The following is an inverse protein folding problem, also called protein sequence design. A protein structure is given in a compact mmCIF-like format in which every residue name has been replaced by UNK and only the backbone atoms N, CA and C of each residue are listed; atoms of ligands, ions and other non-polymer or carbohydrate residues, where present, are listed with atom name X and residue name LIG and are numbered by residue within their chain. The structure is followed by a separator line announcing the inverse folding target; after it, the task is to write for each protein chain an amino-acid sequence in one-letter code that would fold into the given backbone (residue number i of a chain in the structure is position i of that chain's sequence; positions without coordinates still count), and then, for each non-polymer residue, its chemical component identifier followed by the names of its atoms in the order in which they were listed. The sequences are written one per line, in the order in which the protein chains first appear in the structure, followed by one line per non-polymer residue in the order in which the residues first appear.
data_IF_031770328226
#
_entry.id   IF_031770328226
#
_cell.length_a   1.000
_cell.length_b   1.000
_cell.length_c   1.000
_cell.angle_alpha   90.00
_cell.angle_beta   90.00
_cell.angle_gamma   90.00
#
_symmetry.space_group_name_H-M   'P 1'
#
loop_
_entity.id
_entity.type
_entity.pdbx_description
1 polymer ?
#
# COMPACT_ATOMS: atom_id res chain seq x y z
N UNK A 1 20.99 15.87 -25.18
CA UNK A 1 20.46 16.10 -24.39
C UNK A 1 19.26 15.21 -23.49
N UNK A 2 18.26 16.05 -24.62
CA UNK A 2 16.32 15.49 -23.67
C UNK A 2 16.30 14.01 -24.06
N UNK A 3 16.92 12.87 -25.28
CA UNK A 3 17.42 11.78 -24.98
C UNK A 3 17.11 11.26 -23.95
N UNK A 4 18.96 11.46 -23.44
CA UNK A 4 19.28 10.85 -21.89
C UNK A 4 18.31 11.59 -20.76
N UNK A 5 17.59 12.61 -20.90
CA UNK A 5 16.81 12.88 -19.66
C UNK A 5 15.15 11.88 -19.40
N UNK A 6 14.80 11.78 -20.99
CA UNK A 6 13.95 10.96 -21.23
C UNK A 6 14.01 9.20 -20.41
N UNK A 7 14.99 8.86 -21.02
CA UNK A 7 15.66 7.62 -20.22
C UNK A 7 15.94 7.04 -18.62
N UNK A 8 16.28 8.17 -17.95
CA UNK A 8 16.46 8.20 -16.87
C UNK A 8 14.61 8.31 -16.11
N UNK A 9 14.03 9.45 -16.63
CA UNK A 9 12.52 8.98 -16.16
C UNK A 9 12.14 8.21 -16.45
N UNK A 10 12.21 7.46 -17.81
CA UNK A 10 11.78 6.03 -17.54
C UNK A 10 12.30 5.17 -16.98
N UNK A 11 13.60 4.85 -16.50
CA UNK A 11 14.30 3.62 -15.74
C UNK A 11 13.78 4.48 -14.03
N UNK A 12 13.47 5.50 -13.45
CA UNK A 12 12.84 5.92 -12.41
C UNK A 12 10.91 5.19 -12.20
N UNK A 13 10.19 5.49 -13.31
CA UNK A 13 9.37 4.89 -13.31
C UNK A 13 9.12 3.64 -13.03
N UNK A 14 10.03 2.96 -13.57
CA UNK A 14 10.21 1.49 -13.38
C UNK A 14 10.44 1.02 -12.49
N UNK A 15 11.52 1.84 -11.63
CA UNK A 15 11.68 1.44 -10.16
C UNK A 15 10.59 2.01 -9.26
N UNK A 16 9.78 2.88 -9.40
CA UNK A 16 8.91 3.51 -8.53
C UNK A 16 7.60 2.14 -8.96
N UNK A 17 7.60 1.50 -10.09
CA UNK A 17 6.10 0.62 -10.00
C UNK A 17 6.84 -0.50 -9.68
N UNK A 18 8.18 -0.74 -9.49
CA UNK A 18 8.60 -2.18 -8.30
C UNK A 18 8.78 -2.11 -6.87
N UNK A 19 8.44 -0.99 -6.51
CA UNK A 19 8.30 -0.19 -5.26
C UNK A 19 7.09 -0.54 -4.70
N UNK A 20 6.22 -0.11 -6.31
CA UNK A 20 4.78 -0.16 -5.54
C UNK A 20 4.43 -1.80 -5.38
N UNK A 21 4.97 -2.33 -6.08
CA UNK A 21 4.63 -3.81 -6.20
C UNK A 21 4.93 -4.61 -5.20
N UNK A 22 5.89 -3.75 -4.21
CA UNK A 22 6.66 -4.97 -2.87
C UNK A 22 5.65 -4.20 -2.11
N UNK A 23 5.24 -2.81 -2.07
CA UNK A 23 4.36 -2.59 -0.96
C UNK A 23 3.20 -2.93 -0.89
N UNK A 24 2.54 -3.02 -2.09
CA UNK A 24 1.33 -4.10 -2.22
C UNK A 24 1.31 -5.37 -1.71
N UNK A 25 2.47 -6.08 -2.10
CA UNK A 25 2.88 -8.07 -1.77
C UNK A 25 2.96 -7.53 -0.15
N UNK A 26 3.26 -6.55 0.71
CA UNK A 26 3.59 -6.42 2.16
C UNK A 26 2.56 -5.99 2.81
N UNK A 27 1.32 -4.91 2.21
CA UNK A 27 -0.03 -4.59 2.84
C UNK A 27 -0.80 -4.65 2.26
N UNK A 28 -0.88 -5.50 0.96
CA UNK A 28 -2.36 -6.01 0.62
C UNK A 28 -3.40 -6.10 1.25
N UNK A 29 -2.77 -6.70 2.59
CA UNK A 29 -4.42 -7.27 3.53
C UNK A 29 -4.80 -6.03 4.19
N UNK A 30 -4.53 -4.82 4.40
CA UNK A 30 -5.49 -3.58 4.96
C UNK A 30 -5.73 -2.34 3.39
N UNK A 31 -4.54 -2.53 2.59
CA UNK A 31 -4.75 -1.37 1.79
C UNK A 31 -5.59 -1.37 0.82
N UNK A 32 -6.77 -1.49 0.31
CA UNK A 32 -7.46 -1.83 -0.38
C UNK A 32 -7.07 -0.58 -1.93
N UNK A 33 -5.38 -1.07 -2.30
CA UNK A 33 -4.97 -0.29 -3.29
C UNK A 33 -5.07 -0.26 -4.69
N UNK A 34 -5.90 -2.09 -4.89
CA UNK A 34 -5.58 -2.10 -6.10
C UNK A 34 -6.19 -1.87 -7.26
N UNK A 35 -7.13 -0.86 -6.82
CA UNK A 35 -7.53 0.22 -8.01
C UNK A 35 -6.21 1.43 -8.08
N UNK A 36 -5.87 1.76 -7.34
CA UNK A 36 -5.07 3.14 -7.13
C UNK A 36 -3.52 2.47 -7.82
N UNK A 37 -3.14 1.40 -7.57
CA UNK A 37 -2.20 0.83 -8.22
C UNK A 37 -2.31 0.57 -9.75
N UNK A 38 -3.43 0.06 -10.13
CA UNK A 38 -3.45 -0.37 -11.40
C UNK A 38 -3.77 0.90 -12.75
N UNK A 39 -4.50 2.17 -11.98
CA UNK A 39 -4.66 3.31 -12.53
C UNK A 39 -3.07 3.50 -12.46
N UNK A 40 -1.96 3.67 -11.51
CA UNK A 40 -0.66 4.38 -11.44
C UNK A 40 0.39 3.18 -12.86
N UNK A 41 0.18 2.10 -12.67
CA UNK A 41 0.88 1.40 -13.73
C UNK A 41 0.16 1.61 -15.08
N UNK A 42 -1.02 1.93 -15.21
CA UNK A 42 -1.82 2.37 -17.10
C UNK A 42 -0.77 3.86 -16.99
N UNK A 43 -0.98 4.56 -16.33
CA UNK A 43 -0.10 6.21 -16.02
C UNK A 43 1.37 6.16 -16.46
N UNK A 44 1.75 5.46 -15.38
CA UNK A 44 3.54 5.09 -16.31
C UNK A 44 3.29 4.48 -17.75
N UNK A 45 2.68 3.76 -17.76
CA UNK A 45 2.61 3.13 -19.48
C UNK A 45 2.39 3.74 -20.29
N UNK A 46 1.16 4.50 -19.96
CA UNK A 46 0.37 5.70 -20.90
C UNK A 46 1.72 6.90 -21.22
N UNK A 47 2.74 7.11 -20.28
CA UNK A 47 3.89 8.04 -20.08
C UNK A 47 5.07 7.45 -20.81
N UNK A 48 5.36 6.59 -20.82
CA UNK A 48 6.76 5.59 -21.69
C UNK A 48 5.94 6.09 -22.90
N UNK A 49 4.96 5.58 -23.58
CA UNK A 49 4.41 5.37 -25.01
C UNK A 49 4.82 6.36 -25.44
N UNK A 50 4.07 7.87 -24.90
CA UNK A 50 4.41 9.04 -24.95
C UNK A 50 5.92 9.33 -25.36
N UNK A 51 6.66 9.46 -24.43
CA UNK A 51 7.89 9.83 -24.40
C UNK A 51 8.48 8.88 -25.44
N UNK A 52 8.07 7.85 -26.48
CA UNK A 52 8.66 7.15 -27.09
C UNK A 52 8.23 7.79 -28.81
N UNK A 53 7.13 8.26 -28.99
CA UNK A 53 6.35 8.55 -29.55
C UNK A 53 7.20 10.13 -30.08
N UNK A 54 7.83 10.91 -29.73
CA UNK A 54 8.84 11.84 -30.10
C UNK A 54 8.12 13.24 -31.04
N UNK A 55 6.80 13.55 -30.30
CA UNK A 55 5.86 14.68 -29.98
C UNK A 55 6.73 15.98 -29.70
N UNK A 56 7.53 16.66 -30.24
CA UNK A 56 8.53 17.43 -30.07
C UNK A 56 7.54 18.99 -29.24
N UNK A 57 6.28 18.86 -29.28
CA UNK A 57 5.32 19.98 -28.40
C UNK A 57 4.57 19.35 -27.34
N UNK A 58 5.10 18.04 -26.61
CA UNK A 58 4.17 17.43 -25.90
C UNK A 58 5.39 17.13 -24.58
N UNK A 59 6.59 17.12 -25.16
CA UNK A 59 8.10 16.64 -24.55
C UNK A 59 7.87 17.69 -22.56
N UNK A 60 7.72 18.96 -22.95
CA UNK A 60 7.80 19.27 -21.40
C UNK A 60 6.63 19.42 -20.68
N UNK A 61 5.31 18.95 -21.31
CA UNK A 61 4.07 18.19 -20.53
C UNK A 61 4.53 16.90 -19.95
N UNK A 62 4.65 16.06 -20.82
CA UNK A 62 5.09 14.66 -20.51
C UNK A 62 6.08 14.83 -19.04
N UNK A 63 7.30 15.67 -19.19
CA UNK A 63 8.07 15.51 -17.92
C UNK A 63 7.49 16.31 -16.96
N UNK A 64 6.68 16.93 -17.24
CA UNK A 64 6.10 17.55 -15.23
C UNK A 64 5.23 16.93 -15.19
N UNK A 65 4.39 16.17 -16.45
CA UNK A 65 3.56 14.73 -15.67
C UNK A 65 4.47 13.41 -15.49
N UNK A 66 5.74 13.09 -15.80
CA UNK A 66 6.18 12.05 -15.24
C UNK A 66 7.08 12.61 -13.74
N UNK A 67 7.32 13.77 -13.80
CA UNK A 67 7.74 14.34 -12.17
C UNK A 67 6.40 14.52 -11.35
N UNK A 68 5.16 14.86 -11.66
CA UNK A 68 4.63 14.36 -10.56
C UNK A 68 3.42 13.04 -10.24
N UNK A 69 4.58 12.07 -11.23
CA UNK A 69 3.96 10.94 -10.99
C UNK A 69 5.08 10.03 -10.04
N UNK A 70 6.11 10.91 -10.31
CA UNK A 70 7.75 10.08 -9.55
C UNK A 70 7.55 10.64 -8.00
N UNK A 71 6.82 11.46 -7.76
CA UNK A 71 6.67 12.50 -6.66
C UNK A 71 5.45 11.87 -5.69
N UNK A 72 4.41 12.04 -5.91
CA UNK A 72 2.91 12.01 -5.40
C UNK A 72 3.06 11.20 -5.53
N UNK A 73 2.46 9.87 -5.76
CA UNK A 73 2.21 8.36 -5.56
C UNK A 73 3.26 7.77 -4.43
N UNK A 74 4.46 7.99 -4.94
CA UNK A 74 5.65 7.30 -3.50
C UNK A 74 5.32 8.12 -2.47
N UNK A 75 4.94 9.44 -2.36
CA UNK A 75 4.67 10.07 -1.06
C UNK A 75 3.57 9.78 -0.11
N UNK A 76 2.41 9.63 -1.57
CA UNK A 76 0.86 8.70 -0.78
C UNK A 76 1.11 7.86 0.09
N UNK A 77 2.07 6.78 -0.97
CA UNK A 77 2.15 5.27 -0.29
C UNK A 77 3.13 5.84 0.91
N UNK A 78 3.96 6.40 1.09
CA UNK A 78 4.58 6.59 2.44
C UNK A 78 3.69 7.32 3.42
N UNK A 79 3.08 8.46 3.04
CA UNK A 79 2.13 8.95 4.38
C UNK A 79 1.24 7.72 4.61
N UNK A 80 0.99 6.88 3.93
CA UNK A 80 -0.87 6.12 4.63
C UNK A 80 0.58 5.01 4.69
N UNK A 81 1.27 4.46 4.70
CA UNK A 81 1.71 3.14 5.10
C UNK A 81 1.53 2.99 6.81
N UNK A 82 1.42 1.81 6.77
CA UNK A 82 0.99 0.99 8.38
C UNK A 82 1.84 0.92 9.01
N UNK A 83 2.19 1.03 10.21
CA UNK A 83 3.52 1.48 11.36
C UNK A 83 3.79 -0.45 11.32
N UNK A 84 2.72 -1.45 11.80
CA UNK A 84 2.86 -2.75 12.19
C UNK A 84 2.65 -3.55 11.28
N UNK A 85 3.41 -4.50 10.78
CA UNK A 85 2.67 -5.65 9.72
C UNK A 85 1.91 -6.89 10.54
N UNK A 86 1.20 -7.61 10.04
CA UNK A 86 0.37 -8.79 10.48
C UNK A 86 1.00 -9.28 11.75
N UNK A 87 1.80 -9.91 11.25
CA UNK A 87 3.23 -10.29 11.96
C UNK A 87 3.56 -10.03 13.63
N UNK A 88 3.86 -8.50 12.84
CA UNK A 88 3.91 -7.97 14.35
C UNK A 88 3.04 -8.06 15.13
N UNK A 89 1.90 -7.05 14.78
CA UNK A 89 0.45 -7.21 15.42
C UNK A 89 0.38 -8.44 15.99
N UNK A 90 0.11 -9.40 15.22
CA UNK A 90 0.15 -10.85 16.33
C UNK A 90 1.21 -10.75 17.29
N UNK A 91 2.56 -10.64 17.29
CA UNK A 91 3.40 -10.98 18.08
C UNK A 91 3.14 -10.24 19.41
N UNK A 92 2.58 -9.14 19.18
CA UNK A 92 2.31 -7.84 20.54
C UNK A 92 1.05 -8.53 20.99
N UNK A 93 0.03 -8.88 20.20
CA UNK A 93 -1.41 -8.97 20.90
C UNK A 93 -1.23 -10.56 21.63
N UNK A 94 -0.46 -11.85 21.23
CA UNK A 94 -0.32 -12.82 21.90
C UNK A 94 0.76 -12.61 23.25
N UNK A 95 1.40 -11.80 23.14
CA UNK A 95 2.41 -11.48 24.40
C UNK A 95 1.39 -10.69 25.12
N UNK A 96 0.46 -9.75 24.85
CA UNK A 96 -0.06 -8.81 25.74
C UNK A 96 -1.31 -9.65 26.33
N UNK A 97 -2.02 -10.74 25.93
CA UNK A 97 -2.98 -11.69 26.09
C UNK A 97 -2.80 -13.16 26.53
N UNK A 98 -1.59 -13.13 26.01
CA UNK A 98 -0.78 -14.71 26.65
C UNK A 98 -1.66 -15.70 26.41
N UNK A 99 -1.94 -15.70 24.82
CA UNK A 99 -2.51 -16.72 23.78
C UNK A 99 -2.16 -16.72 22.72
N UNK A 100 -2.35 -18.02 22.05
CA UNK A 100 -2.08 -18.27 20.36
C UNK A 100 -3.45 -17.24 20.20
N UNK A 101 -2.90 -16.42 19.05
CA UNK A 101 -4.37 -16.06 18.26
C UNK A 101 -4.10 -16.44 16.64
N UNK A 102 -5.46 -16.77 15.99
CA UNK A 102 -5.26 -17.16 14.70
C UNK A 102 -5.63 -15.81 13.75
N UNK A 103 -5.03 -14.97 12.77
CA UNK A 103 -4.99 -13.75 11.87
C UNK A 103 -6.54 -14.09 11.20
N UNK A 104 -7.75 -13.35 11.63
CA UNK A 104 -9.05 -13.46 11.11
C UNK A 104 -9.37 -12.09 9.88
N UNK A 105 -9.66 -12.65 7.97
CA UNK A 105 -9.63 -11.55 7.56
C UNK A 105 -10.95 -11.38 7.30
N UNK A 106 -11.48 -10.21 8.09
CA UNK A 106 -12.76 -9.51 7.99
C UNK A 106 -13.10 -8.25 7.37
N UNK A 107 -14.13 -8.65 6.68
CA UNK A 107 -14.20 -7.81 5.50
C UNK A 107 -15.13 -6.33 5.86
N UNK A 108 -15.53 -6.63 6.94
CA UNK A 108 -16.31 -5.20 7.40
C UNK A 108 -15.33 -4.41 8.31
N UNK A 109 -14.19 -5.13 8.56
CA UNK A 109 -13.41 -4.10 9.82
C UNK A 109 -11.79 -4.09 8.84
N UNK A 110 -12.09 -4.43 7.27
CA UNK A 110 -10.97 -4.08 6.55
C UNK A 110 -11.11 -2.55 6.07
N UNK A 111 -12.67 -2.24 5.89
CA UNK A 111 -13.30 -0.80 5.99
C UNK A 111 -12.32 0.00 6.47
N UNK A 112 -12.72 0.13 8.14
CA UNK A 112 -11.47 0.84 9.09
C UNK A 112 -10.10 0.43 9.29
N UNK A 113 -9.36 -0.32 8.34
CA UNK A 113 -8.38 -0.28 8.68
C UNK A 113 -7.03 -0.87 9.45
N UNK A 114 -8.08 -2.13 9.79
CA UNK A 114 -7.44 -2.58 10.46
C UNK A 114 -7.32 -4.58 10.89
N UNK A 115 -5.98 -5.10 11.61
CA UNK A 115 -6.22 -5.97 11.38
C UNK A 115 -6.99 -6.43 12.88
N UNK A 116 -7.99 -7.96 12.36
CA UNK A 116 -8.55 -8.70 13.33
C UNK A 116 -8.05 -10.33 13.61
N UNK A 117 -7.97 -10.41 15.00
CA UNK A 117 -7.35 -11.71 15.30
C UNK A 117 -8.27 -12.25 16.34
N UNK A 118 -8.47 -13.22 16.43
CA UNK A 118 -9.37 -14.39 17.32
C UNK A 118 -8.60 -15.64 18.06
N UNK A 119 -8.68 -15.48 19.20
CA UNK A 119 -8.61 -15.94 20.62
C UNK A 119 -8.96 -17.71 20.38
N UNK A 120 -9.07 -18.93 19.95
CA UNK A 120 -9.62 -19.87 20.65
C UNK A 120 -9.75 -20.19 22.51
N UNK A 121 -8.78 -19.67 22.69
CA UNK A 121 -8.63 -20.05 24.60
C UNK A 121 -9.45 -18.71 25.10
N UNK A 122 -9.58 -17.46 24.83
CA UNK A 122 -10.26 -16.51 25.04
C UNK A 122 -11.46 -16.75 24.58
N UNK A 123 -12.09 -17.08 23.68
CA UNK A 123 -13.42 -17.08 22.96
C UNK A 123 -13.67 -15.48 22.00
N UNK A 124 -12.84 -15.45 21.99
CA UNK A 124 -12.58 -13.35 22.11
C UNK A 124 -12.22 -12.96 20.59
N UNK A 125 -12.41 -11.48 20.03
CA UNK A 125 -11.91 -11.16 19.01
C UNK A 125 -11.12 -10.14 19.16
N UNK A 126 -10.14 -9.76 18.61
CA UNK A 126 -9.24 -8.46 19.01
C UNK A 126 -8.92 -7.75 17.76
N UNK A 127 -9.44 -6.28 17.81
CA UNK A 127 -8.75 -5.33 16.85
C UNK A 127 -7.61 -4.62 17.18
N UNK A 128 -6.85 -4.73 15.91
CA UNK A 128 -5.41 -3.82 15.91
C UNK A 128 -5.31 -2.75 14.94
N UNK A 129 -4.62 -2.18 15.54
CA UNK A 129 -5.13 -0.78 14.87
C UNK A 129 -3.11 -0.66 14.15
N UNK A 130 -3.12 -0.66 12.97
CA UNK A 130 -1.79 -1.21 12.31
C UNK A 130 -0.72 0.19 12.29
N UNK A 131 -1.22 1.37 12.32
CA UNK A 131 -1.35 2.66 12.05
C UNK A 131 -0.52 3.48 13.51
N UNK A 132 -1.49 2.75 14.65
CA UNK A 132 -1.19 3.68 16.02
C UNK A 132 -0.38 2.14 16.64
N UNK A 133 -1.37 1.05 16.78
CA UNK A 133 -0.77 -0.10 17.53
C UNK A 133 -1.44 0.08 18.55
N UNK A 134 -2.87 0.56 18.40
CA UNK A 134 -3.67 0.41 19.28
C UNK A 134 -4.63 -1.04 19.57
N UNK A 135 -4.93 -1.75 20.30
CA UNK A 135 -5.58 -2.98 20.58
C UNK A 135 -7.02 -2.82 21.44
N UNK A 136 -7.96 -3.27 21.19
CA UNK A 136 -9.31 -3.31 21.89
C UNK A 136 -10.00 -4.88 21.80
N UNK A 137 -10.72 -5.45 22.51
CA UNK A 137 -11.90 -6.66 22.86
C UNK A 137 -12.76 -6.07 21.59
N UNK A 138 -13.26 -7.07 20.33
CA UNK A 138 -14.00 -6.76 19.97
C UNK A 138 -14.95 -7.44 20.51
N UNK A 139 -16.60 -7.01 21.04
CA UNK A 139 -17.68 -8.02 21.32
C UNK A 139 -18.35 -8.27 20.17
N UNK A 140 -18.53 -9.75 20.45
CA UNK A 140 -19.45 -10.70 19.71
C UNK A 140 -20.72 -10.14 18.63
N UNK A 141 -21.38 -9.30 19.36
CA UNK A 141 -21.98 -8.23 18.45
C UNK A 141 -22.11 -7.58 17.31
N UNK A 142 -20.50 -6.74 17.13
CA UNK A 142 -19.73 -6.23 16.50
C UNK A 142 -19.16 -6.70 15.30
N UNK A 143 -18.88 -8.10 15.39
CA UNK A 143 -18.64 -9.24 13.99
C UNK A 143 -19.39 -8.98 13.12
#
# INVERSE_FOLDING_TARGET
MGRTINMVIIALLIIECLLLYFFQKKYADIMGTIHVTTFYVMAVLANIIFIFSERKTARFTINVLSVLLLLVIPSYFFITKPQYEVNEALEILEKDYQTTMGFHHNQKHLEDRVYVFYSEKLDAYFYFNPHTGETSDLKQDSL
#
